data_IF_973477823919
#
_entry.id   IF_973477823919
#
_cell.length_a   1.000
_cell.length_b   1.000
_cell.length_c   1.000
_cell.angle_alpha   90.00
_cell.angle_beta   90.00
_cell.angle_gamma   90.00
#
_symmetry.space_group_name_H-M   'P 1'
#
loop_
_entity.id
_entity.type
_entity.pdbx_description
1 polymer ?
#
# COMPACT_ATOMS: atom_id res chain seq x y z
N UNK A 1 -8.24 -41.94 35.23
CA UNK A 1 -7.05 -42.58 34.40
C UNK A 1 -6.10 -41.64 33.45
N UNK A 2 -5.15 -41.35 34.13
CA UNK A 2 -3.80 -42.31 34.14
C UNK A 2 -3.56 -42.55 32.56
N UNK A 3 -2.15 -42.30 32.19
CA UNK A 3 -0.62 -41.75 32.41
C UNK A 3 -0.61 -41.08 30.93
N UNK A 4 0.28 -39.86 30.89
CA UNK A 4 1.96 -39.72 31.42
C UNK A 4 2.33 -40.28 30.05
N UNK A 5 3.41 -39.92 29.38
CA UNK A 5 4.89 -39.08 29.49
C UNK A 5 5.11 -38.32 28.06
N UNK A 6 5.53 -36.99 28.40
CA UNK A 6 7.00 -36.32 28.51
C UNK A 6 7.76 -37.12 27.82
N UNK A 7 8.42 -36.06 26.05
CA UNK A 7 9.70 -35.85 26.22
C UNK A 7 9.96 -35.18 24.88
N UNK A 8 10.14 -33.47 24.22
CA UNK A 8 11.26 -33.13 24.43
C UNK A 8 11.98 -32.64 22.68
N UNK A 9 12.63 -31.58 22.80
CA UNK A 9 13.87 -31.18 21.81
C UNK A 9 13.10 -31.10 20.30
N UNK A 10 12.73 -30.01 19.67
CA UNK A 10 13.64 -28.68 18.58
C UNK A 10 13.80 -29.68 17.42
N UNK A 11 13.67 -28.58 16.61
CA UNK A 11 14.40 -27.59 15.54
C UNK A 11 13.31 -26.78 14.72
N UNK A 12 14.67 -25.85 14.77
CA UNK A 12 13.40 -24.17 13.84
C UNK A 12 14.17 -24.48 13.35
N UNK A 13 13.93 -23.82 11.58
CA UNK A 13 14.68 -23.83 10.47
C UNK A 13 13.58 -24.46 8.88
N UNK A 14 12.62 -23.69 8.53
CA UNK A 14 12.09 -23.71 7.11
C UNK A 14 11.20 -22.61 6.72
N UNK A 15 11.79 -21.75 6.09
CA UNK A 15 11.02 -20.36 5.22
C UNK A 15 11.98 -19.84 4.75
N UNK A 16 12.57 -20.10 4.10
CA UNK A 16 13.44 -19.79 2.41
C UNK A 16 13.35 -20.93 1.09
N UNK A 17 12.20 -20.68 0.39
CA UNK A 17 12.20 -21.24 -1.27
C UNK A 17 10.85 -21.27 -1.66
N UNK A 18 10.61 -20.62 -1.96
CA UNK A 18 9.46 -20.27 -3.00
C UNK A 18 9.50 -19.68 -4.07
N UNK A 19 10.34 -19.73 -5.06
CA UNK A 19 10.25 -19.71 -6.39
C UNK A 19 11.43 -20.29 -7.37
N UNK A 20 10.26 -21.62 -7.76
CA UNK A 20 11.31 -21.46 -9.24
C UNK A 20 10.03 -22.63 -9.25
N UNK A 21 8.86 -22.40 -10.25
CA UNK A 21 8.15 -24.09 -11.75
C UNK A 21 8.41 -22.93 -13.23
N UNK A 22 8.88 -23.23 -13.88
CA UNK A 22 8.42 -23.71 -14.88
C UNK A 22 9.21 -24.19 -15.96
N UNK A 23 9.27 -25.28 -17.12
CA UNK A 23 9.58 -25.74 -17.92
C UNK A 23 11.07 -26.38 -18.37
N UNK A 24 11.40 -27.35 -18.94
CA UNK A 24 11.05 -28.40 -19.35
C UNK A 24 11.68 -29.14 -20.30
N UNK A 25 12.04 -30.70 -20.36
CA UNK A 25 12.48 -31.59 -21.35
C UNK A 25 14.08 -31.39 -22.08
N UNK A 26 14.93 -32.37 -22.31
CA UNK A 26 14.77 -33.52 -22.88
C UNK A 26 15.64 -34.36 -22.74
N UNK A 27 15.37 -35.44 -22.98
CA UNK A 27 16.20 -36.89 -23.59
C UNK A 27 17.48 -37.86 -22.67
N UNK A 28 17.34 -39.17 -22.35
CA UNK A 28 17.70 -39.83 -22.69
C UNK A 28 19.28 -40.10 -22.85
N UNK A 29 19.73 -41.16 -21.96
CA UNK A 29 20.46 -42.44 -22.19
C UNK A 29 20.78 -43.23 -20.83
N UNK A 30 20.54 -44.01 -21.15
CA UNK A 30 21.04 -45.99 -20.97
C UNK A 30 21.94 -46.13 -19.83
N UNK A 31 21.21 -47.63 -18.48
CA UNK A 31 22.12 -48.45 -18.20
C UNK A 31 23.00 -48.48 -16.94
N UNK A 32 22.60 -49.26 -16.34
CA UNK A 32 23.80 -49.94 -15.28
C UNK A 32 23.39 -49.19 -13.76
N UNK A 33 22.94 -50.51 -13.16
CA UNK A 33 22.32 -50.84 -11.68
C UNK A 33 23.27 -50.41 -10.88
N UNK A 34 23.27 -49.74 -9.84
CA UNK A 34 23.66 -49.50 -8.52
C UNK A 34 23.07 -49.31 -7.38
N UNK A 35 22.25 -49.83 -6.47
CA UNK A 35 21.37 -49.71 -5.42
C UNK A 35 21.76 -47.99 -4.92
N UNK A 36 20.89 -47.00 -4.91
CA UNK A 36 21.57 -45.80 -3.78
C UNK A 36 20.56 -46.40 -2.80
N UNK A 37 21.67 -46.56 -1.89
CA UNK A 37 21.19 -46.81 -0.71
C UNK A 37 20.66 -44.75 -0.13
N UNK A 38 19.45 -44.24 0.24
CA UNK A 38 18.94 -43.66 0.25
C UNK A 38 19.32 -42.73 1.97
N UNK A 39 20.79 -42.52 1.88
CA UNK A 39 20.97 -41.84 2.80
C UNK A 39 20.49 -40.39 2.44
N UNK A 40 19.82 -40.03 3.57
CA UNK A 40 19.39 -38.52 3.64
C UNK A 40 20.49 -37.49 3.49
N UNK A 41 20.70 -36.96 2.47
CA UNK A 41 21.72 -36.33 2.19
C UNK A 41 22.04 -34.77 2.96
N UNK A 42 22.68 -35.05 4.32
CA UNK A 42 22.75 -33.82 4.83
C UNK A 42 23.55 -32.53 4.30
N UNK A 43 23.22 -30.84 4.06
CA UNK A 43 22.90 -30.37 3.41
C UNK A 43 24.69 -30.19 3.33
N UNK A 44 25.71 -30.65 2.25
CA UNK A 44 27.12 -30.46 2.10
C UNK A 44 27.61 -28.90 3.07
N UNK A 45 28.18 -29.29 4.03
CA UNK A 45 28.92 -28.31 4.83
C UNK A 45 29.89 -27.55 3.69
N UNK A 46 29.33 -26.02 3.24
CA UNK A 46 30.41 -25.37 2.15
C UNK A 46 31.80 -25.60 2.56
N UNK A 47 32.78 -25.73 1.57
CA UNK A 47 33.93 -26.43 1.29
C UNK A 47 34.81 -24.84 2.55
N UNK A 48 36.54 -25.12 2.88
CA UNK A 48 36.80 -23.90 3.26
C UNK A 48 36.75 -23.13 2.54
N UNK A 49 37.64 -22.79 1.20
CA UNK A 49 37.47 -22.12 0.40
C UNK A 49 36.55 -21.03 0.02
N UNK A 50 34.93 -22.10 -0.02
CA UNK A 50 33.62 -21.19 -0.28
C UNK A 50 33.41 -20.45 1.17
N UNK A 51 33.59 -20.75 1.94
CA UNK A 51 33.64 -19.81 3.55
C UNK A 51 34.56 -18.83 3.78
N UNK A 52 35.89 -18.69 2.72
CA UNK A 52 36.96 -17.30 2.68
C UNK A 52 36.33 -17.11 1.56
N UNK A 53 36.10 -17.31 0.89
CA UNK A 53 35.18 -16.34 -0.63
C UNK A 53 33.85 -15.03 0.23
N UNK A 54 33.51 -15.97 1.35
CA UNK A 54 31.71 -15.53 1.95
C UNK A 54 32.32 -14.52 3.03
N UNK A 55 33.42 -14.71 3.88
CA UNK A 55 34.24 -13.93 4.31
C UNK A 55 34.70 -12.50 3.41
N UNK A 56 35.05 -12.66 2.60
CA UNK A 56 36.08 -11.29 1.48
C UNK A 56 34.93 -11.10 1.33
N UNK A 57 33.82 -11.21 0.60
CA UNK A 57 32.34 -10.70 0.24
C UNK A 57 32.13 -9.82 1.30
N UNK A 58 31.79 -10.57 2.34
CA UNK A 58 31.13 -9.67 3.57
C UNK A 58 32.37 -8.51 4.14
N UNK A 59 33.46 -8.40 4.06
CA UNK A 59 34.17 -7.50 4.05
C UNK A 59 34.08 -6.28 3.13
N UNK A 60 33.89 -7.02 2.06
CA UNK A 60 33.91 -6.17 0.93
C UNK A 60 32.09 -5.29 0.90
N UNK A 61 31.23 -6.17 1.31
CA UNK A 61 30.03 -5.66 1.58
C UNK A 61 29.96 -4.16 2.89
N UNK A 62 30.63 -4.49 3.91
CA UNK A 62 30.52 -3.64 4.57
C UNK A 62 31.39 -2.50 4.55
N UNK A 63 32.52 -2.62 3.36
CA UNK A 63 33.24 -1.46 3.17
C UNK A 63 32.21 -0.86 2.12
N UNK A 64 31.60 -0.77 1.41
CA UNK A 64 30.57 -0.31 1.03
C UNK A 64 29.71 0.07 1.15
N UNK A 65 29.46 -0.47 2.07
CA UNK A 65 28.23 0.22 3.41
C UNK A 65 28.96 1.34 4.06
N UNK A 66 30.09 1.48 4.49
CA UNK A 66 31.16 2.39 4.69
C UNK A 66 30.88 3.51 3.96
N UNK A 67 31.26 3.41 3.09
CA UNK A 67 31.84 4.12 2.22
C UNK A 67 30.48 5.49 1.89
N UNK A 68 28.95 4.42 1.83
CA UNK A 68 27.73 4.73 1.64
C UNK A 68 27.42 5.94 2.68
N UNK A 69 27.39 5.28 3.97
CA UNK A 69 27.26 5.86 5.13
C UNK A 69 28.02 7.62 5.10
N UNK A 70 29.72 7.03 4.72
CA UNK A 70 30.66 8.49 4.80
C UNK A 70 30.21 9.79 3.64
N UNK A 71 29.14 8.64 2.78
CA UNK A 71 28.93 10.23 2.01
C UNK A 71 27.66 10.23 2.43
N UNK A 72 26.78 9.74 3.15
CA UNK A 72 25.46 10.57 3.67
C UNK A 72 26.05 11.24 4.72
N UNK A 73 26.72 11.08 5.34
CA UNK A 73 27.04 11.57 6.56
C UNK A 73 27.62 13.08 6.88
N UNK A 74 28.73 13.24 5.80
CA UNK A 74 29.15 14.46 4.47
C UNK A 74 27.99 15.63 4.25
N UNK A 75 26.78 14.43 3.44
CA UNK A 75 25.39 15.46 3.01
C UNK A 75 24.59 15.88 4.06
N UNK A 76 24.27 15.24 5.10
CA UNK A 76 23.59 15.36 6.04
C UNK A 76 23.01 16.86 7.06
N UNK A 77 24.38 17.78 7.07
CA UNK A 77 24.48 18.73 7.35
C UNK A 77 23.14 19.61 6.33
N UNK A 78 23.51 20.01 4.96
CA UNK A 78 22.89 20.50 3.95
C UNK A 78 22.03 20.45 4.04
N UNK A 79 21.45 19.02 3.75
CA UNK A 79 20.10 18.20 3.62
C UNK A 79 19.35 19.02 4.93
N UNK A 80 19.30 19.23 6.24
CA UNK A 80 19.19 19.10 7.45
C UNK A 80 18.85 20.88 7.25
N UNK A 81 19.47 21.47 6.96
CA UNK A 81 19.72 22.81 7.02
C UNK A 81 18.61 23.56 5.77
N UNK A 82 18.81 22.38 4.65
CA UNK A 82 17.69 23.22 3.37
C UNK A 82 16.43 22.64 4.06
N UNK A 83 16.00 21.25 4.25
CA UNK A 83 15.05 21.11 5.12
C UNK A 83 14.29 22.16 5.91
N UNK A 84 14.74 22.20 6.97
CA UNK A 84 14.57 22.89 7.93
C UNK A 84 13.79 24.50 7.05
N UNK A 85 14.67 25.25 6.17
CA UNK A 85 14.82 26.23 5.78
C UNK A 85 13.20 26.21 4.62
N UNK A 86 13.17 25.03 4.23
CA UNK A 86 11.83 24.64 3.57
C UNK A 86 10.24 24.99 4.24
N UNK A 87 10.36 24.01 5.16
CA UNK A 87 9.81 23.65 6.10
C UNK A 87 9.54 25.26 6.69
N UNK A 88 10.29 26.04 7.24
CA UNK A 88 9.68 27.57 7.83
C UNK A 88 8.98 28.16 6.72
N UNK A 89 9.53 28.24 5.40
CA UNK A 89 9.18 28.82 4.40
C UNK A 89 7.46 28.39 3.95
N UNK A 90 7.11 26.70 4.39
CA UNK A 90 6.00 26.43 3.64
C UNK A 90 5.13 26.93 4.94
N UNK A 91 5.92 26.37 6.36
CA UNK A 91 4.70 27.32 7.51
C UNK A 91 4.39 29.11 7.21
N UNK A 92 5.42 29.55 6.95
CA UNK A 92 5.24 31.21 6.65
C UNK A 92 4.11 31.29 5.75
N UNK A 93 3.82 30.94 5.14
CA UNK A 93 2.81 31.50 4.18
C UNK A 93 1.56 30.61 4.32
N UNK A 94 0.31 30.99 3.96
CA UNK A 94 -0.96 30.38 4.15
C UNK A 94 -0.85 29.97 2.72
N UNK A 95 -1.32 28.40 2.68
CA UNK A 95 -1.49 28.07 2.11
C UNK A 95 -2.62 28.52 1.19
N UNK A 96 -2.62 29.34 0.02
CA UNK A 96 -3.64 30.17 -0.91
C UNK A 96 -4.54 29.12 -1.16
N UNK A 97 -5.77 28.92 -1.23
CA UNK A 97 -6.94 28.38 -1.02
C UNK A 97 -6.64 27.65 -2.45
N UNK A 98 -6.40 26.62 -2.49
CA UNK A 98 -6.67 25.69 -3.93
C UNK A 98 -7.89 25.81 -4.66
N UNK A 99 -8.97 26.19 -4.15
CA UNK A 99 -10.41 26.25 -4.78
C UNK A 99 -10.11 27.64 -6.20
N UNK A 100 -9.87 28.72 -5.43
CA UNK A 100 -9.56 29.58 -5.90
C UNK A 100 -8.70 29.79 -6.73
N UNK A 101 -7.34 29.31 -6.59
CA UNK A 101 -6.10 28.48 -7.63
C UNK A 101 -6.50 28.11 -8.96
N UNK A 102 -7.14 27.25 -8.96
CA UNK A 102 -7.73 26.46 -9.55
C UNK A 102 -9.30 26.37 -10.43
N UNK A 103 -9.98 27.50 -10.23
CA UNK A 103 -10.85 27.84 -10.48
C UNK A 103 -11.46 27.77 -11.70
N UNK A 104 -10.55 28.61 -12.53
CA UNK A 104 -10.27 28.76 -13.96
C UNK A 104 -10.06 27.80 -14.61
N UNK A 105 -9.27 26.63 -14.40
CA UNK A 105 -8.93 25.39 -14.77
C UNK A 105 -9.78 24.88 -15.47
N UNK A 106 -9.85 23.83 -16.59
CA UNK A 106 -11.27 22.93 -17.32
C UNK A 106 -11.32 21.69 -16.25
N UNK A 107 -11.61 20.93 -16.40
CA UNK A 107 -12.23 19.72 -15.66
C UNK A 107 -10.96 18.48 -15.89
N UNK A 108 -10.56 18.38 -17.33
CA UNK A 108 -9.60 17.50 -17.50
C UNK A 108 -7.85 18.25 -17.18
N UNK A 109 -7.77 19.81 -16.77
CA UNK A 109 -6.21 20.27 -16.00
C UNK A 109 -6.35 20.01 -14.82
N UNK A 110 -7.88 19.84 -14.22
CA UNK A 110 -7.87 19.26 -12.76
C UNK A 110 -7.41 18.24 -12.50
N UNK A 111 -8.10 17.53 -13.25
CA UNK A 111 -8.23 15.79 -13.41
C UNK A 111 -5.88 15.53 -13.61
N UNK A 112 -5.76 16.04 -14.28
CA UNK A 112 -4.46 16.09 -15.09
C UNK A 112 -3.74 16.44 -13.37
N UNK A 113 -3.85 17.81 -12.90
CA UNK A 113 -3.08 18.17 -11.74
C UNK A 113 -3.19 17.58 -10.80
N UNK A 114 -4.82 16.47 -10.07
CA UNK A 114 -4.74 15.39 -9.29
C UNK A 114 -4.42 14.63 -9.45
N UNK A 115 -3.33 13.45 -10.43
CA UNK A 115 -2.89 12.87 -10.80
C UNK A 115 -1.36 12.98 -10.74
N UNK A 116 -0.99 14.16 -10.82
CA UNK A 116 0.39 14.87 -10.49
C UNK A 116 0.62 14.52 -8.93
N UNK A 117 -0.55 15.17 -8.25
CA UNK A 117 -0.17 15.48 -7.02
C UNK A 117 -0.18 14.53 -6.03
N UNK A 118 -1.01 12.83 -6.74
CA UNK A 118 -1.29 11.76 -6.26
C UNK A 118 -0.14 10.76 -6.42
N UNK A 119 0.87 11.20 -7.55
CA UNK A 119 2.09 10.59 -7.81
C UNK A 119 3.08 11.30 -6.64
N UNK A 120 3.02 12.32 -6.44
CA UNK A 120 3.75 13.08 -5.64
C UNK A 120 3.37 12.88 -4.01
N UNK A 121 2.68 13.09 -3.75
CA UNK A 121 1.79 11.98 -2.60
C UNK A 121 2.18 11.10 -2.17
N UNK A 122 2.17 9.82 -2.97
CA UNK A 122 2.93 8.29 -2.90
C UNK A 122 4.12 8.39 -2.83
N UNK A 123 4.85 9.03 -3.89
CA UNK A 123 6.92 9.40 -3.63
C UNK A 123 7.12 10.13 -2.12
N UNK A 124 6.21 10.91 -1.58
CA UNK A 124 6.63 11.81 -0.36
C UNK A 124 6.10 11.13 1.08
N UNK A 125 4.96 9.92 0.71
CA UNK A 125 4.95 9.04 1.91
C UNK A 125 5.83 7.92 1.67
N UNK A 126 6.48 7.44 0.12
CA UNK A 126 7.78 6.48 0.53
C UNK A 126 9.18 6.95 1.36
N UNK A 127 9.48 8.39 0.94
CA UNK A 127 10.35 8.93 1.68
C UNK A 127 9.95 9.26 3.34
N UNK A 128 8.94 9.07 3.42
CA UNK A 128 8.29 9.62 5.06
C UNK A 128 8.69 8.56 5.64
N UNK A 129 8.49 7.03 4.80
CA UNK A 129 8.94 6.09 5.52
C UNK A 129 10.13 5.60 6.01
N UNK A 130 10.42 5.82 4.63
CA UNK A 130 12.39 6.06 4.99
C UNK A 130 13.15 6.81 6.38
N UNK A 131 12.46 8.00 6.38
CA UNK A 131 12.89 8.80 7.03
C UNK A 131 12.22 8.21 8.59
N UNK A 132 11.22 7.66 8.92
CA UNK A 132 10.83 6.99 10.21
C UNK A 132 11.77 5.70 10.34
N UNK A 133 12.24 4.64 9.44
CA UNK A 133 13.11 3.72 9.00
C UNK A 133 14.29 3.93 9.80
N UNK A 134 14.86 5.87 9.42
CA UNK A 134 16.10 6.23 9.59
C UNK A 134 16.09 6.74 11.15
N UNK A 135 14.91 7.31 11.80
CA UNK A 135 14.70 7.70 13.00
C UNK A 135 15.08 6.77 13.97
N UNK A 136 13.94 5.14 13.83
CA UNK A 136 14.08 4.31 14.28
C UNK A 136 15.39 3.19 14.74
N UNK A 137 16.15 3.36 13.43
CA UNK A 137 17.09 2.76 13.44
C UNK A 137 18.81 3.43 14.43
N UNK A 138 18.07 4.81 14.12
CA UNK A 138 19.23 5.71 14.99
C UNK A 138 18.89 5.87 16.46
N UNK A 139 17.52 5.44 16.91
CA UNK A 139 17.50 5.58 18.20
C UNK A 139 18.11 4.34 19.06
N UNK A 140 17.87 3.06 18.21
CA UNK A 140 18.40 1.33 18.51
C UNK A 140 19.75 1.22 18.40
N UNK A 141 20.31 1.98 17.41
CA UNK A 141 21.68 1.86 17.03
C UNK A 141 23.12 1.78 18.33
N UNK A 142 22.85 2.62 19.07
CA UNK A 142 23.53 2.48 20.09
C UNK A 142 24.20 1.40 20.65
N UNK A 143 22.94 0.68 21.39
CA UNK A 143 23.18 -0.63 22.45
C UNK A 143 23.52 -1.86 21.56
N UNK A 144 22.80 -1.64 20.72
CA UNK A 144 23.08 -3.16 19.44
C UNK A 144 24.44 -2.50 18.48
N UNK A 145 25.23 -1.93 18.21
CA UNK A 145 26.27 -1.38 17.85
C UNK A 145 27.18 -1.74 19.03
N UNK A 146 27.18 -1.57 20.05
CA UNK A 146 27.87 -1.54 20.91
C UNK A 146 28.09 -3.30 21.21
N UNK A 147 27.17 -3.79 21.58
CA UNK A 147 26.99 -5.14 21.65
C UNK A 147 27.91 -5.77 20.45
N UNK A 148 27.31 -5.50 19.39
CA UNK A 148 28.34 -6.18 18.55
C UNK A 148 29.84 -5.86 18.10
N UNK A 149 30.22 -4.70 18.58
CA UNK A 149 31.76 -4.55 18.62
C UNK A 149 31.90 -5.33 19.71
N UNK A 150 31.76 -5.52 20.66
CA UNK A 150 32.42 -6.47 22.03
C UNK A 150 32.26 -8.00 21.43
N UNK A 151 31.44 -8.44 20.88
CA UNK A 151 30.94 -9.51 20.53
C UNK A 151 31.98 -10.13 19.11
N UNK A 152 32.40 -9.44 18.37
CA UNK A 152 33.37 -9.12 17.33
C UNK A 152 34.70 -8.83 17.99
N UNK A 153 35.02 -7.98 18.76
CA UNK A 153 35.75 -8.15 19.55
C UNK A 153 36.98 -9.27 20.10
N UNK A 154 35.63 -9.89 20.65
CA UNK A 154 35.72 -11.05 21.33
C UNK A 154 36.47 -12.23 20.56
N UNK A 155 35.70 -12.32 19.66
CA UNK A 155 35.86 -12.79 18.36
C UNK A 155 37.35 -13.45 17.70
N UNK A 156 37.76 -12.00 17.79
CA UNK A 156 38.85 -11.76 16.71
C UNK A 156 40.59 -11.77 17.77
N UNK A 157 39.81 -11.88 18.93
CA UNK A 157 40.75 -12.25 20.08
C UNK A 157 40.99 -13.56 20.21
N UNK A 158 40.06 -14.42 20.01
CA UNK A 158 39.65 -16.28 19.60
C UNK A 158 40.75 -16.37 18.58
N UNK A 159 40.67 -16.03 17.50
CA UNK A 159 41.10 -16.43 16.24
C UNK A 159 42.34 -16.12 16.50
N UNK A 160 42.87 -14.78 16.86
CA UNK A 160 44.27 -14.44 17.16
C UNK A 160 44.98 -15.57 18.07
N UNK A 161 44.42 -15.69 18.90
CA UNK A 161 45.19 -16.57 19.83
C UNK A 161 45.05 -18.02 19.33
N UNK A 162 44.38 -18.85 18.73
CA UNK A 162 44.48 -19.60 17.58
C UNK A 162 45.91 -19.58 16.27
N UNK A 163 45.66 -18.90 15.68
CA UNK A 163 46.59 -18.40 14.80
C UNK A 163 47.75 -18.39 15.56
N UNK A 164 47.75 -17.57 16.76
CA UNK A 164 49.44 -17.34 17.56
C UNK A 164 49.65 -19.11 17.82
N UNK A 165 48.97 -20.04 18.39
CA UNK A 165 49.32 -21.19 18.95
C UNK A 165 49.55 -22.14 17.93
N UNK A 166 49.13 -21.61 17.02
CA UNK A 166 49.18 -22.60 15.62
C UNK A 166 48.72 -24.16 15.83
N UNK A 167 47.67 -23.88 16.77
CA UNK A 167 46.94 -25.23 17.12
C UNK A 167 44.94 -24.31 17.32
N UNK A 168 44.07 -25.67 16.68
CA UNK A 168 42.95 -25.37 17.27
C UNK A 168 42.63 -27.10 17.53
N UNK A 169 42.01 -26.81 18.89
CA UNK A 169 41.64 -27.56 19.52
C UNK A 169 42.36 -29.31 20.03
N UNK A 170 43.66 -28.78 19.83
CA UNK A 170 44.69 -29.64 19.86
C UNK A 170 45.17 -30.09 19.05
N UNK A 171 45.11 -30.18 17.84
CA UNK A 171 45.87 -29.85 15.89
C UNK A 171 46.26 -29.08 15.49
N UNK A 172 47.41 -29.47 14.85
CA UNK A 172 47.98 -27.96 14.26
C UNK A 172 46.71 -27.65 13.17
N UNK A 173 47.21 -26.05 13.04
CA UNK A 173 45.83 -25.65 12.01
C UNK A 173 46.67 -25.70 10.67
N UNK A 174 45.83 -26.07 9.67
CA UNK A 174 46.14 -26.39 8.10
C UNK A 174 46.67 -24.84 7.24
N UNK A 175 46.95 -24.42 6.45
CA UNK A 175 47.21 -23.29 5.22
C UNK A 175 46.10 -22.80 5.35
N UNK A 176 44.73 -23.72 4.70
CA UNK A 176 43.32 -23.31 4.66
C UNK A 176 42.60 -22.77 5.79
N UNK A 177 42.88 -23.31 6.96
CA UNK A 177 42.07 -23.07 8.05
C UNK A 177 42.63 -21.79 8.66
N UNK A 178 44.38 -21.77 8.16
CA UNK A 178 44.76 -20.43 8.35
C UNK A 178 43.90 -19.09 7.68
N UNK A 179 43.70 -19.18 6.40
CA UNK A 179 43.06 -18.35 5.55
C UNK A 179 41.97 -17.80 5.85
N UNK A 180 41.16 -19.06 6.34
CA UNK A 180 40.13 -18.70 6.41
C UNK A 180 39.64 -17.80 8.51
N UNK A 181 40.60 -18.26 9.01
CA UNK A 181 40.75 -17.50 10.53
C UNK A 181 40.88 -15.75 9.70
N UNK A 182 42.01 -15.70 9.08
CA UNK A 182 42.47 -14.48 8.24
C UNK A 182 41.45 -13.61 7.96
N UNK A 183 40.67 -14.46 6.99
CA UNK A 183 39.29 -13.75 6.26
C UNK A 183 38.15 -13.73 7.15
N UNK A 184 37.91 -14.15 8.29
CA UNK A 184 36.76 -14.40 8.90
C UNK A 184 37.08 -12.87 9.96
N UNK A 185 38.70 -12.77 10.98
CA UNK A 185 38.94 -11.31 11.18
C UNK A 185 38.63 -9.99 10.37
N UNK A 186 39.48 -10.48 9.18
CA UNK A 186 39.28 -8.90 8.08
C UNK A 186 37.40 -8.60 8.22
N UNK A 187 36.47 -9.25 7.72
CA UNK A 187 35.33 -9.36 8.14
C UNK A 187 34.68 -8.83 9.12
N UNK A 188 35.37 -9.14 10.38
CA UNK A 188 34.81 -8.66 11.52
C UNK A 188 35.88 -7.33 11.69
N UNK A 189 36.47 -6.50 11.43
CA UNK A 189 37.07 -5.55 11.48
C UNK A 189 36.61 -4.51 10.56
N UNK A 190 36.32 -5.00 9.40
CA UNK A 190 35.44 -4.00 8.45
C UNK A 190 33.71 -3.39 9.42
N UNK A 191 33.32 -4.92 9.38
CA UNK A 191 32.04 -4.76 10.40
C UNK A 191 32.16 -3.63 11.94
N UNK A 192 33.63 -3.48 12.63
CA UNK A 192 33.77 -2.84 13.72
C UNK A 192 33.46 -1.34 13.40
N UNK A 193 34.60 -1.01 12.27
CA UNK A 193 34.61 -0.05 11.61
C UNK A 193 33.64 1.03 10.76
N UNK A 194 32.54 -0.26 10.17
CA UNK A 194 30.96 0.23 10.08
C UNK A 194 30.24 0.55 11.56
N UNK A 195 30.59 -0.13 12.15
CA UNK A 195 29.53 0.22 13.84
C UNK A 195 29.77 1.14 14.24
N UNK A 196 31.46 1.70 14.45
CA UNK A 196 31.85 3.05 15.14
C UNK A 196 31.62 4.13 14.49
N UNK A 197 31.67 4.06 12.95
CA UNK A 197 31.48 5.19 12.10
C UNK A 197 29.71 5.54 12.14
N UNK A 198 29.17 4.37 12.16
CA UNK A 198 27.59 4.82 12.52
C UNK A 198 27.53 5.32 14.17
N UNK A 199 28.27 4.72 14.80
CA UNK A 199 27.94 5.51 16.51
C UNK A 199 28.44 6.81 16.44
N UNK A 200 29.36 7.45 15.62
CA UNK A 200 29.82 8.72 15.59
C UNK A 200 28.71 9.63 14.69
N UNK A 201 28.42 9.11 13.97
CA UNK A 201 27.40 10.19 12.75
C UNK A 201 25.82 9.87 13.35
N UNK A 202 25.59 9.20 14.75
CA UNK A 202 23.93 8.67 15.00
C UNK A 202 23.47 9.95 15.53
N UNK A 203 23.71 11.00 16.23
CA UNK A 203 23.25 11.92 16.36
C UNK A 203 22.28 12.86 14.94
N UNK A 204 23.67 13.11 14.31
CA UNK A 204 23.50 13.91 13.01
C UNK A 204 22.65 12.88 11.94
N UNK A 205 22.57 11.54 12.34
CA UNK A 205 21.56 10.63 11.15
C UNK A 205 20.20 11.00 11.64
N UNK A 206 20.12 10.84 13.04
CA UNK A 206 18.75 11.17 13.81
C UNK A 206 18.09 12.33 13.27
N UNK A 207 18.96 13.52 13.22
CA UNK A 207 18.65 15.04 12.92
C UNK A 207 18.26 14.96 11.49
N UNK A 208 18.79 14.07 10.33
CA UNK A 208 18.66 14.35 9.40
C UNK A 208 17.26 13.73 9.53
N UNK A 209 16.36 12.42 10.27
CA UNK A 209 15.85 11.72 9.79
C UNK A 209 14.17 12.70 10.30
N UNK A 210 14.70 13.30 11.22
CA UNK A 210 13.80 14.16 12.16
C UNK A 210 13.26 15.19 10.74
N UNK A 211 14.80 16.16 10.33
CA UNK A 211 14.42 17.37 9.60
C UNK A 211 13.59 16.67 7.98
N UNK A 212 13.98 15.26 7.80
CA UNK A 212 13.36 15.15 6.65
C UNK A 212 11.79 14.44 6.94
N UNK A 213 11.44 14.01 7.82
CA UNK A 213 9.83 13.80 8.38
C UNK A 213 9.19 14.71 8.52
N UNK A 214 9.69 16.03 9.32
CA UNK A 214 9.16 17.20 9.67
C UNK A 214 9.10 17.76 8.40
N UNK A 215 9.46 18.19 7.31
CA UNK A 215 9.14 18.60 5.92
C UNK A 215 8.19 17.90 5.28
N UNK A 216 8.45 16.31 5.28
CA UNK A 216 7.45 15.35 4.41
C UNK A 216 6.09 16.09 4.91
N UNK A 217 6.32 15.54 6.37
CA UNK A 217 4.66 15.31 7.06
C UNK A 217 3.82 16.78 6.63
N UNK A 218 4.52 18.19 6.67
CA UNK A 218 3.77 19.35 6.00
C UNK A 218 3.47 19.32 4.52
N UNK A 219 4.14 18.73 3.82
CA UNK A 219 4.06 18.67 2.10
C UNK A 219 3.22 17.96 2.12
N UNK A 220 3.20 16.60 2.36
CA UNK A 220 2.00 15.55 2.68
C UNK A 220 1.07 16.56 3.04
N UNK A 221 1.05 16.64 4.49
CA UNK A 221 -0.78 17.52 4.43
C UNK A 221 -1.21 18.61 3.80
N UNK A 222 0.06 19.45 3.50
CA UNK A 222 -0.39 20.13 2.24
C UNK A 222 -1.41 19.88 1.13
N UNK A 223 -0.41 19.04 0.25
CA UNK A 223 -1.13 18.15 -1.11
C UNK A 223 -1.78 17.23 -1.15
N UNK A 224 -2.65 16.07 0.56
CA UNK A 224 -3.87 16.19 0.86
C UNK A 224 -4.78 16.82 1.05
N UNK A 225 -4.89 18.10 1.18
CA UNK A 225 -5.92 19.71 1.44
C UNK A 225 -5.72 19.99 -0.62
N UNK A 226 -5.02 19.75 -1.00
CA UNK A 226 -4.65 20.63 -2.24
C UNK A 226 -5.89 19.26 -3.12
N UNK A 227 -5.67 18.09 -2.77
CA UNK A 227 -5.99 17.16 -3.25
C UNK A 227 -7.28 16.77 -3.03
N UNK A 228 -8.08 16.87 -1.87
CA UNK A 228 -9.48 17.29 -1.49
C UNK A 228 -9.77 18.81 -2.40
N UNK A 229 -9.30 19.78 -2.21
CA UNK A 229 -9.84 20.77 -2.90
C UNK A 229 -9.98 20.48 -4.55
N UNK A 230 -9.32 20.10 -5.48
CA UNK A 230 -9.13 19.38 -6.59
C UNK A 230 -10.43 18.99 -7.02
N UNK A 231 -10.52 17.84 -5.78
CA UNK A 231 -11.73 16.96 -6.26
C UNK A 231 -12.92 17.21 -5.93
N UNK A 232 -13.17 18.22 -5.04
CA UNK A 232 -14.44 19.72 -4.66
C UNK A 232 -14.57 19.70 -6.10
N UNK A 233 -13.48 20.72 -6.31
CA UNK A 233 -13.48 21.39 -8.14
C UNK A 233 -14.20 21.11 -9.32
N UNK A 234 -13.06 19.53 -9.19
CA UNK A 234 -13.98 18.36 -9.95
C UNK A 234 -15.43 18.16 -10.22
N UNK A 235 -15.63 17.97 -9.30
CA UNK A 235 -17.26 16.87 -8.91
C UNK A 235 -17.89 18.40 -8.93
N UNK A 236 -17.90 19.51 -8.39
CA UNK A 236 -18.63 20.84 -8.92
C UNK A 236 -18.89 21.56 -10.33
N UNK A 237 -17.76 20.79 -11.14
CA UNK A 237 -18.11 21.44 -12.66
C UNK A 237 -18.50 20.65 -13.64
N UNK A 238 -18.05 19.23 -13.20
CA UNK A 238 -19.52 17.85 -13.86
C UNK A 238 -20.53 18.57 -13.62
N UNK A 239 -20.94 18.55 -12.42
CA UNK A 239 -22.49 18.48 -11.70
C UNK A 239 -23.08 19.94 -12.70
N UNK A 240 -22.44 21.18 -12.53
CA UNK A 240 -22.81 22.45 -13.03
C UNK A 240 -23.06 22.31 -14.68
N UNK A 241 -21.79 21.52 -15.51
CA UNK A 241 -22.30 21.32 -16.67
C UNK A 241 -23.45 20.53 -17.19
N UNK A 242 -23.82 18.93 -16.37
CA UNK A 242 -24.88 18.23 -15.85
C UNK A 242 -26.75 18.98 -15.59
N UNK A 243 -26.38 19.91 -14.83
CA UNK A 243 -27.57 20.35 -14.35
C UNK A 243 -27.62 21.83 -15.45
N UNK A 244 -27.11 22.38 -15.97
CA UNK A 244 -26.97 23.62 -17.49
C UNK A 244 -28.14 22.52 -18.10
N UNK A 245 -27.51 21.73 -18.67
CA UNK A 245 -27.92 20.92 -19.92
C UNK A 245 -29.15 20.12 -19.62
N UNK A 246 -29.54 19.90 -18.48
CA UNK A 246 -30.99 19.86 -17.52
C UNK A 246 -31.97 21.21 -18.02
N UNK A 247 -31.47 22.03 -17.42
CA UNK A 247 -32.35 23.42 -17.69
C UNK A 247 -32.47 23.52 -18.69
N UNK A 248 -31.26 23.96 -19.81
CA UNK A 248 -31.52 24.38 -20.95
C UNK A 248 -32.55 23.36 -21.68
N UNK A 249 -32.82 22.23 -21.70
CA UNK A 249 -33.63 21.52 -22.29
C UNK A 249 -34.86 21.09 -21.81
N UNK A 250 -34.87 21.54 -20.06
CA UNK A 250 -36.06 21.71 -19.49
C UNK A 250 -36.78 22.93 -20.19
N UNK A 251 -36.41 24.25 -20.11
CA UNK A 251 -36.57 25.47 -20.95
C UNK A 251 -37.01 25.55 -22.40
N UNK A 252 -36.19 24.10 -22.97
CA UNK A 252 -37.23 24.12 -24.45
C UNK A 252 -38.10 23.27 -25.15
N UNK A 253 -38.31 22.46 -23.74
CA UNK A 253 -39.53 21.68 -23.51
C UNK A 253 -40.62 22.33 -22.87
N UNK A 254 -40.49 23.15 -22.72
CA UNK A 254 -41.70 24.53 -22.33
C UNK A 254 -42.35 24.96 -23.04
N UNK A 255 -41.42 25.31 -23.90
CA UNK A 255 -41.72 26.61 -25.21
C UNK A 255 -41.80 25.30 -26.01
N UNK A 256 -41.95 24.19 -26.57
CA UNK A 256 -42.30 23.82 -27.46
C UNK A 256 -43.79 23.36 -27.89
N UNK A 257 -44.82 23.78 -27.32
CA UNK A 257 -46.06 24.11 -27.50
C UNK A 257 -46.71 23.11 -27.13
N UNK A 258 -47.95 22.91 -27.55
CA UNK A 258 -49.17 21.92 -27.48
C UNK A 258 -49.06 20.91 -28.48
N UNK A 259 -47.92 20.67 -28.91
CA UNK A 259 -47.99 19.20 -30.27
C UNK A 259 -47.70 18.36 -29.49
N UNK A 260 -48.23 17.59 -29.51
CA UNK A 260 -47.74 16.19 -28.50
C UNK A 260 -47.26 15.24 -28.56
N UNK A 261 -46.68 15.12 -30.41
CA UNK A 261 -45.65 15.09 -30.78
C UNK A 261 -44.08 14.89 -29.99
N UNK A 262 -44.21 16.47 -30.30
CA UNK A 262 -43.04 17.18 -30.31
C UNK A 262 -42.70 17.20 -28.81
N UNK A 263 -43.40 17.07 -27.68
CA UNK A 263 -44.29 17.11 -26.01
C UNK A 263 -43.15 16.29 -25.98
N UNK A 264 -43.54 14.91 -26.23
CA UNK A 264 -43.25 13.33 -26.23
C UNK A 264 -41.78 13.10 -26.30
N UNK A 265 -41.10 13.71 -27.56
CA UNK A 265 -39.69 13.85 -27.92
C UNK A 265 -39.11 14.42 -26.81
N UNK A 266 -39.44 15.97 -26.66
CA UNK A 266 -38.64 16.69 -25.39
C UNK A 266 -38.76 15.70 -23.93
N UNK A 267 -39.99 15.24 -23.44
CA UNK A 267 -39.74 14.41 -22.52
C UNK A 267 -38.68 13.26 -22.08
N UNK A 268 -38.24 12.59 -23.42
CA UNK A 268 -37.60 11.83 -23.94
C UNK A 268 -36.14 12.20 -23.39
N UNK A 269 -35.65 13.20 -24.29
CA UNK A 269 -34.74 13.92 -23.80
C UNK A 269 -34.49 14.52 -22.31
N UNK A 270 -35.51 14.76 -21.93
CA UNK A 270 -35.46 15.02 -20.23
C UNK A 270 -34.98 14.13 -19.99
N UNK A 271 -35.28 12.87 -19.95
CA UNK A 271 -35.58 11.92 -18.82
C UNK A 271 -33.66 11.06 -19.24
N UNK A 272 -33.37 11.41 -20.17
CA UNK A 272 -31.76 11.20 -21.43
C UNK A 272 -30.62 11.92 -19.39
N UNK A 273 -31.37 13.20 -19.92
CA UNK A 273 -31.02 14.41 -19.32
C UNK A 273 -29.94 14.61 -17.73
N UNK A 274 -31.72 13.91 -17.16
CA UNK A 274 -31.63 13.38 -15.68
C UNK A 274 -31.04 12.17 -15.29
N UNK A 275 -31.18 10.90 -16.07
CA UNK A 275 -29.89 10.01 -16.25
C UNK A 275 -28.37 10.57 -16.33
N UNK A 276 -28.14 10.87 -17.04
CA UNK A 276 -27.17 12.19 -17.10
C UNK A 276 -26.43 12.88 -15.91
N UNK A 277 -27.15 13.28 -15.51
CA UNK A 277 -27.01 14.09 -14.15
C UNK A 277 -26.82 12.94 -13.11
N UNK A 278 -27.90 11.76 -12.85
CA UNK A 278 -27.31 11.10 -11.59
C UNK A 278 -26.18 10.01 -11.84
N UNK A 279 -26.05 9.49 -13.18
CA UNK A 279 -24.57 9.03 -13.81
C UNK A 279 -23.16 9.63 -13.52
N UNK A 280 -23.09 11.08 -13.37
CA UNK A 280 -22.54 12.25 -12.88
C UNK A 280 -22.11 12.25 -11.59
N UNK A 281 -23.23 12.37 -10.82
CA UNK A 281 -23.19 12.66 -9.59
C UNK A 281 -22.53 11.16 -8.81
N UNK A 282 -22.83 9.95 -9.60
CA UNK A 282 -22.86 8.59 -8.94
C UNK A 282 -21.03 8.29 -9.47
N UNK A 283 -20.80 8.55 -10.58
CA UNK A 283 -19.35 8.70 -10.96
C UNK A 283 -18.75 9.70 -10.20
N UNK A 284 -18.65 10.64 -9.91
CA UNK A 284 -18.28 11.47 -8.47
C UNK A 284 -17.84 10.48 -7.27
N UNK A 285 -19.25 10.04 -6.83
CA UNK A 285 -18.80 9.08 -5.82
C UNK A 285 -17.92 8.35 -6.16
N UNK A 286 -18.12 7.39 -6.85
CA UNK A 286 -16.82 6.06 -6.88
C UNK A 286 -15.97 6.82 -7.26
N UNK A 287 -15.77 7.92 -7.76
CA UNK A 287 -13.95 8.57 -7.74
C UNK A 287 -13.45 8.93 -6.55
N UNK A 288 -14.49 9.43 -5.94
CA UNK A 288 -13.62 9.72 -4.22
C UNK A 288 -13.80 8.00 -3.20
N UNK A 289 -14.65 7.22 -3.65
CA UNK A 289 -14.39 5.89 -3.22
C UNK A 289 -13.17 5.30 -3.48
N UNK A 290 -13.15 5.38 -4.48
CA UNK A 290 -11.40 4.62 -5.32
C UNK A 290 -10.10 5.67 -5.20
N UNK A 291 -10.88 6.66 -4.96
CA UNK A 291 -9.23 7.93 -4.30
C UNK A 291 -8.82 7.16 -2.75
N UNK A 292 -9.82 7.05 -2.14
CA UNK A 292 -9.68 6.65 -0.81
C UNK A 292 -9.06 5.12 -0.63
N UNK A 293 -9.72 4.25 -1.47
CA UNK A 293 -8.91 2.70 -1.43
C UNK A 293 -7.90 2.57 -2.02
N UNK A 294 -7.56 3.52 -2.61
CA UNK A 294 -5.72 3.61 -3.28
C UNK A 294 -5.19 4.64 -2.25
N UNK A 295 -5.51 5.56 -1.32
CA UNK A 295 -4.80 5.82 -0.20
C UNK A 295 -4.61 4.86 0.68
N UNK A 296 -5.97 3.87 0.96
CA UNK A 296 -5.46 3.38 2.17
C UNK A 296 -4.48 1.81 1.28
N UNK A 297 -4.65 1.50 0.19
CA UNK A 297 -3.52 0.81 -0.45
C UNK A 297 -2.60 0.78 0.00
N UNK A 298 -1.70 2.44 -0.37
CA UNK A 298 -0.45 2.92 -0.53
C UNK A 298 -0.30 2.61 0.95
N UNK A 299 -0.70 3.20 1.57
CA UNK A 299 -0.61 3.33 3.41
C UNK A 299 -0.55 2.15 3.94
N UNK A 300 -0.84 0.80 3.25
CA UNK A 300 -0.93 -0.82 3.79
C UNK A 300 0.31 -1.02 2.91
N UNK A 301 0.57 -0.85 1.72
CA UNK A 301 1.93 -1.32 0.99
C UNK A 301 2.98 -0.92 2.26
N UNK A 302 3.10 0.21 2.27
CA UNK A 302 3.95 1.43 3.19
C UNK A 302 4.29 0.66 4.17
N UNK A 303 3.16 0.36 5.05
CA UNK A 303 3.27 -0.41 6.42
C UNK A 303 3.93 -1.73 6.48
N UNK A 304 3.62 -2.46 5.50
CA UNK A 304 4.52 -4.08 5.10
C UNK A 304 5.19 -3.47 4.92
N UNK A 305 6.21 -3.04 4.03
CA UNK A 305 7.67 -2.84 3.70
C UNK A 305 8.05 -2.27 4.83
N UNK A 306 7.84 -1.02 5.32
CA UNK A 306 8.14 -0.81 6.86
C UNK A 306 8.12 -1.61 7.98
N UNK A 307 7.36 -3.01 7.86
CA UNK A 307 7.31 -3.84 9.11
C UNK A 307 8.46 -4.55 8.50
N UNK A 308 9.08 -5.02 7.17
CA UNK A 308 10.44 -5.61 6.91
C UNK A 308 11.24 -5.46 7.30
N UNK A 309 11.46 -4.08 6.75
CA UNK A 309 12.74 -3.27 7.60
C UNK A 309 12.85 -3.07 9.01
N UNK A 310 11.73 -3.00 9.49
CA UNK A 310 11.35 -2.97 11.00
C UNK A 310 12.14 -4.11 11.77
N UNK A 311 11.51 -5.53 11.46
CA UNK A 311 11.94 -6.70 12.12
C UNK A 311 13.52 -6.77 11.58
N UNK A 312 13.79 -6.74 10.18
CA UNK A 312 15.06 -6.96 9.83
C UNK A 312 16.31 -6.28 10.88
N UNK A 313 15.79 -5.02 11.21
CA UNK A 313 16.92 -3.97 12.18
C UNK A 313 16.07 -4.14 13.39
N UNK A 314 15.28 -4.30 14.02
CA UNK A 314 15.05 -4.43 15.48
C UNK A 314 14.58 -6.26 16.14
N UNK A 315 15.36 -7.42 15.23
CA UNK A 315 15.73 -8.25 15.55
C UNK A 315 16.33 -8.54 16.56
N UNK A 316 15.29 -9.27 17.49
CA UNK A 316 16.09 -9.51 19.49
C UNK A 316 15.64 -8.03 20.04
N UNK A 317 15.14 -7.36 19.74
CA UNK A 317 14.89 -6.25 20.53
C UNK A 317 13.14 -6.26 21.29
N UNK A 318 12.74 -5.56 22.49
CA UNK A 318 11.57 -5.88 22.88
C UNK A 318 10.96 -4.55 22.90
N UNK A 319 11.47 -3.73 21.79
CA UNK A 319 10.80 -2.74 21.24
C UNK A 319 10.26 -3.60 20.03
N UNK A 320 10.36 -4.23 19.03
CA UNK A 320 9.33 -4.75 17.90
C UNK A 320 8.59 -5.27 18.58
N UNK A 321 8.42 -5.59 19.47
CA UNK A 321 6.93 -6.47 19.77
C UNK A 321 5.90 -4.90 20.43
N UNK A 322 6.06 -4.02 20.62
CA UNK A 322 5.78 -2.85 20.97
C UNK A 322 4.45 -2.39 19.41
N UNK A 323 6.02 -2.23 18.62
CA UNK A 323 5.73 -1.43 17.38
C UNK A 323 4.76 -2.46 16.15
N UNK A 324 5.24 -3.92 16.45
CA UNK A 324 4.04 -4.64 15.91
C UNK A 324 2.47 -4.72 16.39
N UNK A 325 2.75 -4.99 17.38
CA UNK A 325 1.30 -4.62 18.33
C UNK A 325 0.11 -3.11 17.71
N UNK A 326 1.49 -1.81 17.77
CA UNK A 326 0.92 -0.48 17.01
C UNK A 326 0.46 -0.73 16.04
N UNK A 327 1.08 -1.38 15.08
CA UNK A 327 0.83 -1.70 13.68
C UNK A 327 -0.43 -2.21 13.37
N UNK A 328 -0.68 -3.69 14.46
CA UNK A 328 -1.66 -4.44 14.13
C UNK A 328 -3.22 -3.78 14.38
N UNK A 329 -3.30 -2.96 15.55
CA UNK A 329 -4.29 -1.69 15.68
C UNK A 329 -4.54 -0.63 15.04
N UNK A 330 -3.57 -0.72 13.89
CA UNK A 330 -3.38 0.71 12.77
C UNK A 330 -4.37 0.01 11.12
N UNK A 331 -4.18 -1.05 11.36
CA UNK A 331 -4.59 -1.67 9.99
C UNK A 331 -6.03 -1.09 9.84
N UNK A 332 -6.38 -0.79 8.87
CA UNK A 332 -7.70 -0.53 8.01
C UNK A 332 -8.85 -1.19 8.04
N UNK A 333 -9.48 -1.47 8.58
CA UNK A 333 -11.06 -2.10 8.39
C UNK A 333 -11.52 -2.57 7.22
N UNK A 334 -11.13 -3.15 6.59
CA UNK A 334 -11.70 -3.22 4.93
C UNK A 334 -13.13 -3.90 5.12
N UNK A 335 -14.27 -2.48 4.14
CA UNK A 335 -15.81 -3.45 4.30
C UNK A 335 -16.03 -3.63 2.90
N UNK A 336 -15.64 -4.77 2.27
CA UNK A 336 -16.25 -5.03 0.67
C UNK A 336 -17.32 -4.61 0.63
N UNK A 337 -17.85 -3.87 -0.42
CA UNK A 337 -19.04 -3.52 -1.17
C UNK A 337 -19.67 -4.72 -2.26
N UNK A 338 -20.37 -5.95 -1.49
CA UNK A 338 -21.08 -6.86 -2.34
C UNK A 338 -22.10 -6.43 -3.39
N UNK A 339 -22.54 -5.05 -3.50
CA UNK A 339 -23.49 -4.58 -4.42
C UNK A 339 -22.86 -4.37 -5.75
N UNK A 340 -21.55 -3.87 -5.30
CA UNK A 340 -20.76 -3.45 -6.43
C UNK A 340 -20.55 -4.56 -7.78
N UNK A 341 -20.57 -5.66 -7.26
CA UNK A 341 -20.70 -6.58 -8.64
C UNK A 341 -22.06 -6.90 -9.57
N UNK A 342 -23.20 -6.45 -8.76
CA UNK A 342 -24.45 -6.29 -9.44
C UNK A 342 -25.14 -5.42 -10.06
N UNK A 343 -24.18 -3.92 -9.61
CA UNK A 343 -24.20 -2.60 -10.13
C UNK A 343 -23.87 -2.89 -11.39
N UNK A 344 -22.60 -2.96 -11.23
CA UNK A 344 -21.58 -3.73 -12.61
C UNK A 344 -22.58 -4.02 -13.68
N UNK A 345 -23.08 -5.34 -13.04
CA UNK A 345 -23.92 -6.24 -14.27
C UNK A 345 -25.01 -5.17 -14.56
N UNK A 346 -25.71 -4.44 -14.08
CA UNK A 346 -27.24 -3.45 -14.44
C UNK A 346 -26.47 -2.41 -15.19
N UNK A 347 -25.34 -2.34 -14.94
CA UNK A 347 -24.62 -0.82 -16.12
C UNK A 347 -24.33 -1.18 -17.52
N UNK A 348 -23.74 -2.50 -17.17
CA UNK A 348 -23.62 -3.32 -18.55
C UNK A 348 -24.74 -3.67 -19.11
N UNK A 349 -26.29 -4.36 -18.67
CA UNK A 349 -27.18 -4.05 -19.34
C UNK A 349 -27.74 -2.59 -20.11
N UNK A 350 -27.90 -1.27 -19.19
CA UNK A 350 -28.15 -0.28 -19.31
C UNK A 350 -27.62 -0.06 -20.57
N UNK A 351 -25.74 -0.30 -20.48
CA UNK A 351 -25.07 0.34 -21.75
C UNK A 351 -25.55 -0.65 -22.87
N UNK A 352 -25.76 -1.98 -22.92
CA UNK A 352 -26.62 -2.83 -23.94
C UNK A 352 -27.76 -2.23 -24.57
N UNK A 353 -28.77 -1.53 -23.84
CA UNK A 353 -30.06 -0.86 -23.44
C UNK A 353 -29.60 0.37 -24.82
N UNK A 354 -28.93 1.46 -24.07
CA UNK A 354 -28.37 2.50 -24.45
C UNK A 354 -27.95 2.47 -25.97
N UNK A 355 -26.78 1.54 -26.43
CA UNK A 355 -26.73 1.33 -27.35
C UNK A 355 -27.80 0.95 -29.03
N UNK A 356 -28.77 0.25 -28.03
CA UNK A 356 -29.86 -0.15 -29.15
C UNK A 356 -30.28 1.11 -28.90
N UNK A 357 -30.88 2.05 -28.69
CA UNK A 357 -31.48 3.06 -28.35
C UNK A 357 -30.55 3.71 -29.79
N UNK A 358 -29.25 4.08 -29.21
CA UNK A 358 -28.47 4.79 -30.53
C UNK A 358 -28.89 4.54 -31.61
N UNK A 359 -28.47 3.28 -31.96
CA UNK A 359 -28.73 2.15 -33.22
C UNK A 359 -30.31 2.85 -33.80
N UNK A 360 -31.14 2.41 -33.06
CA UNK A 360 -32.68 3.20 -33.17
C UNK A 360 -32.61 4.55 -33.97
N UNK A 361 -32.28 5.30 -33.11
CA UNK A 361 -32.03 6.66 -33.30
C UNK A 361 -31.19 7.04 -34.53
N UNK A 362 -30.40 6.42 -34.98
CA UNK A 362 -29.82 6.48 -35.88
C UNK A 362 -29.31 7.73 -37.03
N UNK A 363 -29.92 7.93 -38.17
CA UNK A 363 -29.71 9.24 -38.94
C UNK A 363 -30.95 10.19 -38.43
N UNK A 364 -30.78 11.31 -37.66
CA UNK A 364 -32.05 12.26 -37.50
C UNK A 364 -32.82 12.27 -38.21
N UNK A 365 -32.28 12.56 -40.05
CA UNK A 365 -33.49 12.50 -40.68
C UNK A 365 -34.56 11.67 -41.28
N UNK A 366 -34.39 10.15 -40.78
CA UNK A 366 -35.22 8.81 -41.31
C UNK A 366 -35.64 8.76 -40.16
N UNK A 367 -34.95 8.63 -39.02
CA UNK A 367 -35.97 8.49 -37.89
C UNK A 367 -37.44 9.82 -37.15
N UNK A 368 -37.04 10.99 -38.01
CA UNK A 368 -37.91 12.05 -37.93
C UNK A 368 -39.45 11.63 -39.51
N UNK A 369 -38.59 11.27 -40.55
CA UNK A 369 -39.67 10.68 -41.45
C UNK A 369 -40.70 9.44 -40.64
N UNK A 370 -39.87 8.59 -40.26
CA UNK A 370 -40.23 7.26 -39.18
C UNK A 370 -41.30 7.77 -38.51
N UNK A 371 -41.31 8.75 -37.29
CA UNK A 371 -41.95 9.25 -36.66
C UNK A 371 -43.26 10.03 -37.32
N UNK A 372 -42.90 10.68 -38.54
CA UNK A 372 -44.33 11.29 -38.98
C UNK A 372 -44.74 10.56 -40.12
N UNK A 373 -44.99 9.51 -40.66
CA UNK A 373 -45.57 8.02 -40.78
C UNK A 373 -46.60 8.04 -39.82
N UNK A 374 -48.01 8.12 -40.40
CA UNK A 374 -49.01 7.89 -39.70
C UNK A 374 -49.69 8.73 -38.78
N UNK A 375 -48.87 10.10 -39.08
CA UNK A 375 -49.78 11.38 -38.41
C UNK A 375 -50.68 12.07 -38.96
N UNK A 376 -51.72 12.69 -38.72
CA UNK A 376 -52.60 13.19 -39.53
C UNK A 376 -51.60 14.77 -40.74
N UNK A 377 -52.12 14.86 -41.71
CA UNK A 377 -51.00 15.40 -42.86
C UNK A 377 -51.49 16.79 -42.45
N UNK A 378 -52.17 17.73 -41.68
CA UNK A 378 -52.79 18.28 -40.79
C UNK A 378 -51.69 19.17 -39.75
N UNK A 379 -50.92 18.17 -39.34
CA UNK A 379 -50.03 18.31 -38.11
C UNK A 379 -48.76 18.06 -38.61
N UNK A 380 -48.51 17.81 -39.95
CA UNK A 380 -47.40 17.59 -40.38
C UNK A 380 -46.99 19.20 -41.12
N UNK A 381 -46.36 20.25 -39.90
CA UNK A 381 -45.78 21.16 -40.47
C UNK A 381 -44.15 21.46 -40.84
N UNK A 382 -43.80 22.46 -41.62
CA UNK A 382 -42.41 22.29 -41.92
C UNK A 382 -41.74 22.91 -40.13
N UNK A 383 -42.21 23.64 -39.65
CA UNK A 383 -41.92 24.00 -38.04
C UNK A 383 -41.87 22.97 -37.65
N UNK A 384 -42.78 22.04 -36.71
CA UNK A 384 -43.16 20.98 -36.54
C UNK A 384 -42.30 19.61 -36.90
N UNK A 385 -41.37 19.09 -38.31
CA UNK A 385 -40.62 18.79 -38.68
C UNK A 385 -39.25 19.05 -38.24
N UNK A 386 -38.91 20.63 -38.41
CA UNK A 386 -37.35 20.92 -37.59
C UNK A 386 -37.47 20.81 -36.36
N UNK A 387 -38.10 21.40 -35.83
CA UNK A 387 -38.14 21.26 -33.99
C UNK A 387 -38.02 19.66 -33.70
N UNK A 388 -38.27 18.88 -34.15
CA UNK A 388 -38.68 17.11 -34.25
C UNK A 388 -37.04 17.10 -34.37
N UNK A 389 -36.60 17.83 -35.56
CA UNK A 389 -34.85 17.29 -36.20
C UNK A 389 -34.37 18.10 -34.67
N UNK A 390 -34.15 18.73 -34.22
CA UNK A 390 -33.31 19.45 -33.40
C UNK A 390 -33.50 18.34 -32.08
N UNK A 391 -34.71 18.43 -31.85
CA UNK A 391 -34.90 17.29 -30.47
C UNK A 391 -34.25 16.23 -30.89
N UNK A 392 -34.10 15.42 -31.99
CA UNK A 392 -33.31 13.89 -32.51
C UNK A 392 -31.86 13.98 -32.64
N UNK A 393 -31.40 15.14 -32.79
CA UNK A 393 -30.07 15.81 -32.77
C UNK A 393 -29.52 15.57 -31.72
N UNK A 394 -29.78 16.53 -30.78
CA UNK A 394 -30.02 16.82 -29.20
C UNK A 394 -29.92 15.05 -28.39
N UNK A 395 -30.74 14.31 -28.71
CA UNK A 395 -31.32 13.34 -28.40
C UNK A 395 -29.80 12.14 -28.81
N UNK A 396 -29.46 12.47 -29.76
CA UNK A 396 -28.12 11.56 -30.63
C UNK A 396 -26.58 12.40 -29.40
N UNK A 397 -26.46 13.39 -28.84
CA UNK A 397 -25.82 14.20 -28.35
C UNK A 397 -25.65 13.35 -27.08
N UNK A 398 -26.84 13.36 -26.28
CA UNK A 398 -27.05 12.89 -24.92
C UNK A 398 -27.24 11.05 -25.12
N UNK A 399 -27.18 11.04 -25.57
CA UNK A 399 -26.80 9.20 -25.79
C UNK A 399 -25.24 8.80 -26.18
N UNK A 400 -24.58 9.97 -26.61
CA UNK A 400 -23.04 9.99 -26.93
C UNK A 400 -22.29 10.32 -25.60
N UNK A 401 -23.32 11.26 -25.00
CA UNK A 401 -22.45 11.77 -23.41
C UNK A 401 -22.86 10.88 -22.36
N UNK A 402 -24.22 10.20 -22.47
CA UNK A 402 -24.32 9.12 -21.09
C UNK A 402 -23.42 7.66 -21.60
N UNK A 403 -23.10 7.67 -23.06
CA UNK A 403 -22.69 6.32 -23.14
C UNK A 403 -21.11 6.08 -22.67
N UNK A 404 -20.72 7.65 -22.99
CA UNK A 404 -18.80 8.33 -22.51
C UNK A 404 -19.50 8.32 -21.05
N UNK A 405 -20.15 8.62 -20.34
CA UNK A 405 -20.35 8.59 -18.52
C UNK A 405 -20.24 6.98 -17.89
N UNK A 406 -21.18 6.14 -18.67
CA UNK A 406 -21.62 5.43 -18.49
C UNK A 406 -19.92 4.04 -18.24
N UNK A 407 -19.63 4.49 -19.25
CA UNK A 407 -18.09 3.65 -19.86
C UNK A 407 -16.93 4.11 -18.48
N UNK A 408 -17.07 5.67 -17.91
CA UNK A 408 -16.45 5.65 -16.84
C UNK A 408 -16.93 5.01 -15.76
N UNK A 409 -18.12 5.16 -15.71
CA UNK A 409 -18.49 4.83 -14.18
C UNK A 409 -18.57 3.10 -14.08
N UNK A 410 -18.58 2.78 -15.15
CA UNK A 410 -18.50 0.84 -15.21
C UNK A 410 -16.74 0.93 -14.60
N UNK A 411 -15.93 1.76 -15.33
CA UNK A 411 -14.52 1.59 -15.09
C UNK A 411 -14.06 1.81 -13.73
N UNK A 412 -14.73 2.85 -13.54
CA UNK A 412 -14.44 3.43 -11.88
C UNK A 412 -14.80 2.41 -10.58
N UNK A 413 -16.05 1.49 -11.54
CA UNK A 413 -16.85 0.88 -10.24
C UNK A 413 -16.32 -0.82 -10.55
N UNK A 414 -15.24 -0.86 -11.51
CA UNK A 414 -14.34 -2.32 -11.73
C UNK A 414 -13.23 -2.04 -11.18
N UNK A 415 -12.90 -0.77 -10.91
CA UNK A 415 -11.44 -0.48 -10.60
C UNK A 415 -11.39 -0.53 -8.75
N UNK A 416 -12.86 -0.03 -8.27
CA UNK A 416 -12.89 0.34 -6.90
C UNK A 416 -12.84 -1.21 -6.45
N UNK A 417 -13.69 -1.98 -6.91
CA UNK A 417 -13.95 -3.71 -6.82
C UNK A 417 -12.75 -4.06 -6.50
N UNK A 418 -11.52 -4.03 -7.63
CA UNK A 418 -10.16 -4.51 -7.68
C UNK A 418 -9.03 -3.78 -6.54
N UNK A 419 -10.13 -2.13 -6.08
CA UNK A 419 -9.06 -1.87 -5.01
C UNK A 419 -9.26 -2.73 -3.76
N UNK A 420 -10.57 -2.61 -3.65
CA UNK A 420 -10.82 -3.40 -2.17
C UNK A 420 -10.90 -4.56 -2.12
N UNK A 421 -10.49 -5.55 -3.02
CA UNK A 421 -10.07 -6.75 -3.15
C UNK A 421 -9.24 -6.46 -2.39
N UNK A 422 -7.95 -5.85 -3.49
CA UNK A 422 -6.54 -5.75 -2.86
C UNK A 422 -6.30 -5.42 -1.48
N UNK A 423 -6.85 -4.85 -1.47
CA UNK A 423 -7.18 -4.05 0.04
C UNK A 423 -7.35 -4.74 0.89
N UNK A 424 -8.01 -5.43 0.77
CA UNK A 424 -8.67 -6.85 1.70
C UNK A 424 -7.22 -8.10 2.02
N UNK A 425 -7.02 -8.36 0.53
CA UNK A 425 -6.15 -9.62 0.60
C UNK A 425 -4.40 -8.78 1.22
N UNK A 426 -4.41 -7.75 1.16
CA UNK A 426 -3.12 -6.89 1.60
C UNK A 426 -3.65 -7.06 3.09
N UNK A 427 -4.27 -6.36 3.67
CA UNK A 427 -4.13 -6.32 5.08
C UNK A 427 -4.55 -7.42 5.56
N UNK A 428 -5.02 -8.89 5.05
CA UNK A 428 -5.46 -10.22 5.64
C UNK A 428 -3.73 -10.51 5.89
N UNK A 429 -2.84 -10.54 4.28
CA UNK A 429 -1.91 -10.74 4.54
C UNK A 429 -0.95 -10.40 6.03
N UNK A 430 -0.83 -9.18 5.52
CA UNK A 430 0.09 -8.54 6.68
C UNK A 430 -0.42 -8.65 8.40
N UNK A 431 -1.75 -8.76 8.52
CA UNK A 431 -2.44 -9.34 9.73
C UNK A 431 -1.83 -10.93 10.05
N UNK A 432 -1.63 -11.43 8.86
CA UNK A 432 -1.69 -12.85 9.30
C UNK A 432 0.60 -12.66 9.61
N UNK A 433 1.05 -12.23 8.46
CA UNK A 433 2.73 -11.94 9.21
C UNK A 433 2.78 -11.06 10.44
N UNK A 434 1.41 -10.36 10.84
CA UNK A 434 1.84 -9.65 12.08
C UNK A 434 1.82 -10.63 13.33
N UNK A 435 1.01 -11.36 13.25
CA UNK A 435 0.54 -12.45 13.94
C UNK A 435 1.80 -13.91 13.89
N UNK A 436 1.87 -14.11 12.85
CA UNK A 436 3.41 -14.96 12.69
C UNK A 436 4.74 -14.31 14.02
N UNK A 437 4.88 -13.45 13.99
CA UNK A 437 5.94 -12.39 14.12
C UNK A 437 5.77 -12.04 15.96
N UNK A 438 4.38 -12.11 16.11
CA UNK A 438 4.16 -11.90 17.39
C UNK A 438 3.97 -13.20 18.25
N UNK A 439 4.40 -14.52 17.71
CA UNK A 439 4.05 -15.53 18.40
C UNK A 439 5.51 -15.93 18.79
N UNK A 440 6.35 -15.96 18.28
CA UNK A 440 8.09 -15.78 18.67
C UNK A 440 8.56 -14.97 19.66
N UNK A 441 8.05 -14.05 20.35
CA UNK A 441 8.58 -12.84 20.81
C UNK A 441 8.05 -13.35 22.43
N UNK A 442 8.69 -13.81 23.49
CA UNK A 442 8.73 -13.83 24.76
C UNK A 442 7.73 -13.04 25.56
N UNK A 443 6.29 -12.80 25.55
CA UNK A 443 5.61 -11.57 26.00
C UNK A 443 5.36 -11.52 27.07
N UNK A 444 6.08 -12.47 27.85
CA UNK A 444 5.23 -12.58 29.22
C UNK A 444 7.25 -12.09 29.85
N UNK A 445 6.92 -10.93 30.84
CA UNK A 445 8.02 -10.44 31.94
C UNK A 445 8.59 -11.76 32.43
N UNK A 446 9.43 -12.05 32.86
CA UNK A 446 10.30 -12.97 33.54
C UNK A 446 9.10 -13.13 34.49
N UNK A 447 8.51 -14.06 35.21
CA UNK A 447 7.96 -14.60 36.60
C UNK A 447 8.44 -14.13 37.86
N UNK A 448 8.42 -12.54 38.27
CA UNK A 448 9.24 -11.64 39.04
C UNK A 448 9.00 -12.27 40.23
N UNK A 449 9.62 -12.11 41.58
CA UNK A 449 8.97 -11.80 42.64
C UNK A 449 7.69 -11.02 43.23
N UNK A 450 8.07 -9.84 42.51
CA UNK A 450 6.46 -9.23 42.63
C UNK A 450 5.06 -9.43 41.85
N UNK A 451 5.24 -10.21 40.78
CA UNK A 451 4.20 -11.14 39.93
C UNK A 451 3.80 -12.28 40.92
N UNK A 452 4.49 -13.24 41.49
CA UNK A 452 4.38 -13.96 42.83
C UNK A 452 3.38 -12.79 44.15
N UNK A 453 4.32 -12.15 44.75
CA UNK A 453 3.21 -11.22 45.96
C UNK A 453 2.12 -10.86 45.10
N UNK A 454 1.85 -10.13 44.12
CA UNK A 454 0.99 -9.70 44.05
C UNK A 454 -0.35 -11.01 43.17
N UNK A 455 0.09 -12.01 42.71
CA UNK A 455 -0.65 -13.10 42.39
C UNK A 455 -2.04 -13.37 43.74
N UNK A 456 -1.56 -13.28 44.99
CA UNK A 456 -2.91 -13.55 45.31
C UNK A 456 -3.83 -12.35 45.48
N UNK A 457 -3.49 -11.09 45.75
CA UNK A 457 -3.82 -10.11 45.52
C UNK A 457 -5.34 -10.12 44.11
N UNK A 458 -4.87 -10.47 43.12
CA UNK A 458 -5.11 -10.71 42.02
C UNK A 458 -6.04 -11.73 41.96
N UNK A 459 -6.01 -12.94 42.55
CA UNK A 459 -6.66 -13.95 42.79
C UNK A 459 -7.91 -13.89 43.53
N UNK A 460 -7.75 -13.10 44.87
CA UNK A 460 -8.74 -12.67 45.69
C UNK A 460 -9.57 -11.94 44.76
N UNK A 461 -9.43 -11.11 44.33
CA UNK A 461 -10.29 -9.63 43.49
C UNK A 461 -11.26 -10.61 42.37
N UNK A 462 -10.43 -11.50 41.94
CA UNK A 462 -10.80 -12.16 40.83
C UNK A 462 -12.31 -13.66 41.06
N UNK A 463 -11.60 -13.86 42.39
CA UNK A 463 -12.66 -14.49 42.90
C UNK A 463 -14.22 -13.98 43.72
N UNK A 464 -13.68 -13.03 44.11
CA UNK A 464 -14.38 -12.24 44.58
C UNK A 464 -15.66 -11.31 43.35
N UNK A 465 -14.94 -10.98 42.44
CA UNK A 465 -15.85 -10.62 40.91
C UNK A 465 -16.59 -11.54 40.84
N UNK A 466 -16.76 -13.08 40.56
CA UNK A 466 -17.36 -14.35 40.05
C UNK A 466 -18.82 -14.04 41.47
N UNK A 467 -19.44 -13.91 40.70
CA UNK A 467 -21.05 -13.81 41.47
C UNK A 467 -21.26 -15.27 41.34
N UNK A 468 -20.30 -16.03 42.27
CA UNK A 468 -21.08 -17.46 42.90
C UNK A 468 -22.79 -17.36 43.22
N UNK A 469 -23.53 -16.13 43.14
CA UNK A 469 -24.59 -16.30 44.28
C UNK A 469 -25.19 -16.19 42.43
N UNK A 470 -24.79 -15.53 41.16
CA UNK A 470 -26.22 -15.80 40.24
C UNK A 470 -25.92 -17.13 39.51
N UNK A 471 -24.45 -18.32 39.89
CA UNK A 471 -25.02 -19.32 39.31
C UNK A 471 -24.87 -20.05 40.21
N UNK A 472 -25.69 -20.43 41.38
CA UNK A 472 -26.79 -21.09 41.86
C UNK A 472 -28.12 -21.12 42.37
N UNK A 473 -28.53 -19.80 41.82
CA UNK A 473 -29.70 -19.24 41.38
C UNK A 473 -30.57 -19.91 39.87
N UNK A 474 -29.52 -20.55 39.24
CA UNK A 474 -30.13 -21.07 37.69
C UNK A 474 -29.84 -22.20 37.87
N UNK A 475 -29.98 -23.22 39.34
CA UNK A 475 -29.93 -25.13 39.24
C UNK A 475 -31.44 -24.96 39.78
#
# INVERSE_FOLDING_TARGET
MSFSRVFLLTLLVSFLQIFSTLQAQTLDSLTGGQQAAEGEARPAQPSLADQVKQFDEQASARSQQLATLQKQLAQAPQEISTAQRDLARLKAGPAPEPSERFATLSVTALEQRLATRLAELSEWNKQLTDANSLIITAQTRPERSQAQISTSQSRIQALQNRLKSGQDSGKAISDEQRSLFEAEILALQAQIELRRQELTGNNLLQDLGKARRNLLAERIARAEQETQALQGLINAKRRAESEQTVAELSARAQLAGSDTLVAAESAENLKLSDYLLRATERLNLLNQMNLQARQQLDTLNQADKALEEQIAVLEGSLLLSKILYQQKLNLPKVKLDRNLADEIADLRLYQFELNQARDRAGNPETYVDQLLVGQPEEQITPQVRAALLDLVKTRSELLDRLNRELNALLNESITLQLNQKQLHDTASALSATLDEQMFWIPSNKPLDFSWLTSFSQRLERQLGTIGWHSALAQM
#
